data_IF_696955960402
#
_entry.id   IF_696955960402
#
_cell.length_a   1.000
_cell.length_b   1.000
_cell.length_c   1.000
_cell.angle_alpha   90.00
_cell.angle_beta   90.00
_cell.angle_gamma   90.00
#
_symmetry.space_group_name_H-M   'P 1'
#
loop_
_entity.id
_entity.type
_entity.pdbx_description
1 polymer ?
#
# COMPACT_ATOMS: atom_id res chain seq x y z
N UNK A 1 6.12 10.93 9.23
CA UNK A 1 5.73 11.11 8.10
C UNK A 1 4.25 10.57 7.42
N UNK A 2 4.80 9.23 7.38
CA UNK A 2 3.33 8.09 7.22
C UNK A 2 2.29 7.84 7.68
N UNK A 3 2.44 7.81 9.12
CA UNK A 3 2.00 7.85 10.11
C UNK A 3 0.67 9.18 10.37
N UNK A 4 0.74 10.33 9.03
CA UNK A 4 0.13 11.49 9.90
C UNK A 4 -1.01 11.65 9.61
N UNK A 5 -1.49 12.42 10.26
CA UNK A 5 -3.08 12.30 9.89
C UNK A 5 -3.51 13.36 8.83
N UNK A 6 -2.97 14.15 7.94
CA UNK A 6 -3.32 14.87 7.29
C UNK A 6 -2.09 14.88 5.90
N UNK A 7 -2.12 15.48 4.97
CA UNK A 7 -1.52 14.95 3.80
C UNK A 7 -0.41 16.81 4.20
N UNK A 8 -0.83 17.85 4.53
CA UNK A 8 -0.29 18.89 4.65
C UNK A 8 1.36 18.58 5.87
N UNK A 9 0.52 17.76 7.21
CA UNK A 9 1.02 17.28 7.77
C UNK A 9 2.58 15.87 7.59
N UNK A 10 1.90 15.26 6.59
CA UNK A 10 2.94 14.47 5.72
C UNK A 10 4.11 15.62 4.97
N UNK A 11 3.53 16.19 4.16
CA UNK A 11 4.80 17.43 3.26
C UNK A 11 5.55 17.69 4.28
N UNK A 12 4.91 18.65 5.52
CA UNK A 12 5.76 19.43 6.31
C UNK A 12 7.12 18.45 6.81
N UNK A 13 6.65 17.07 7.60
CA UNK A 13 7.51 16.24 7.75
C UNK A 13 8.42 15.55 6.47
N UNK A 14 8.15 15.56 5.81
CA UNK A 14 8.76 15.01 4.22
C UNK A 14 9.75 16.49 4.30
N UNK A 15 9.29 17.32 4.28
CA UNK A 15 10.25 18.48 3.84
C UNK A 15 11.25 17.94 5.52
N UNK A 16 11.14 18.21 6.64
CA UNK A 16 12.33 18.06 7.33
C UNK A 16 12.97 17.13 7.66
N UNK A 17 12.36 15.64 7.21
CA UNK A 17 12.96 14.71 7.33
C UNK A 17 14.13 14.85 6.11
N UNK A 18 13.94 15.19 4.78
CA UNK A 18 14.96 15.48 4.11
C UNK A 18 16.05 16.59 4.41
N UNK A 19 15.62 17.54 4.47
CA UNK A 19 16.73 18.50 5.45
C UNK A 19 17.58 17.57 6.59
N UNK A 20 16.79 17.30 7.24
CA UNK A 20 17.46 16.43 8.27
C UNK A 20 19.04 15.68 8.06
N UNK A 21 18.62 14.45 6.77
CA UNK A 21 19.12 13.72 6.48
C UNK A 21 20.08 13.51 5.48
N UNK A 22 19.80 14.95 4.78
CA UNK A 22 20.70 15.32 3.87
C UNK A 22 22.22 16.11 4.54
N UNK A 23 22.26 16.59 5.57
CA UNK A 23 23.27 17.05 6.44
C UNK A 23 23.84 15.32 7.03
N UNK A 24 22.98 14.67 7.57
CA UNK A 24 23.65 13.62 7.81
C UNK A 24 24.28 12.19 7.11
N UNK A 25 23.10 11.78 6.46
CA UNK A 25 23.57 10.93 4.90
C UNK A 25 22.28 11.26 4.38
N UNK A 26 23.42 12.03 2.73
CA UNK A 26 22.93 12.54 1.77
C UNK A 26 21.84 11.35 1.04
N UNK A 27 22.98 10.23 0.89
CA UNK A 27 21.85 8.66 0.67
C UNK A 27 20.17 8.58 1.06
N UNK A 28 20.27 8.71 2.16
CA UNK A 28 18.65 8.20 2.47
C UNK A 28 17.98 9.74 2.45
N UNK A 29 18.47 10.84 1.97
CA UNK A 29 17.17 11.82 1.72
C UNK A 29 17.31 11.72 0.23
N UNK A 30 18.47 11.29 -0.74
CA UNK A 30 18.22 11.20 -2.24
C UNK A 30 17.37 10.13 -2.46
N UNK A 31 17.24 8.87 -1.68
CA UNK A 31 16.15 7.53 -1.78
C UNK A 31 15.06 7.94 -1.20
N UNK A 32 14.37 9.13 -0.94
CA UNK A 32 13.42 9.29 -0.04
C UNK A 32 12.59 10.12 -1.06
N UNK A 33 13.69 11.13 -1.67
CA UNK A 33 13.66 11.61 -3.00
C UNK A 33 13.27 11.04 -4.16
N UNK A 34 13.88 10.27 -4.49
CA UNK A 34 14.10 9.02 -5.73
C UNK A 34 12.48 8.60 -5.55
N UNK A 35 11.91 7.94 -4.08
CA UNK A 35 10.72 7.65 -4.24
C UNK A 35 9.44 8.50 -4.35
N UNK A 36 9.47 9.80 -4.48
CA UNK A 36 8.48 10.85 -4.32
C UNK A 36 7.29 10.44 -3.81
N UNK A 37 6.06 10.97 -4.58
CA UNK A 37 4.91 10.62 -4.25
C UNK A 37 4.42 9.35 -3.98
N UNK A 38 5.25 8.79 -4.85
CA UNK A 38 5.02 6.82 -4.82
C UNK A 38 4.22 6.29 -3.40
N UNK A 39 5.36 6.78 -2.55
CA UNK A 39 5.25 6.69 -1.15
C UNK A 39 3.96 6.91 -0.63
N UNK A 40 3.27 7.60 -0.69
CA UNK A 40 2.45 9.05 0.03
C UNK A 40 0.93 8.16 -1.01
N UNK A 41 0.88 7.41 -1.92
CA UNK A 41 0.16 7.12 -2.67
C UNK A 41 -0.84 6.30 -2.27
N UNK A 42 -1.56 5.94 -0.98
CA UNK A 42 -2.34 5.78 0.11
C UNK A 42 -3.38 6.89 0.33
N UNK A 43 -2.50 8.09 0.45
CA UNK A 43 -3.80 9.43 -0.06
C UNK A 43 -4.56 9.52 -0.66
N UNK A 44 -4.26 9.09 -2.02
CA UNK A 44 -5.48 9.11 -3.03
C UNK A 44 -7.16 8.57 -2.26
N UNK A 45 -6.81 7.87 -1.60
CA UNK A 45 -8.16 7.10 -0.44
C UNK A 45 -8.58 7.98 0.56
N UNK A 46 -9.60 7.41 0.63
CA UNK A 46 -10.43 8.18 1.99
C UNK A 46 -9.56 8.05 3.19
N UNK A 47 -9.72 9.21 4.32
CA UNK A 47 -8.92 9.12 5.61
C UNK A 47 -9.05 7.95 6.21
N UNK A 48 -9.97 7.45 6.13
CA UNK A 48 -10.19 5.72 6.81
C UNK A 48 -9.89 4.53 6.22
N UNK A 49 -9.37 4.91 5.51
CA UNK A 49 -8.88 3.37 4.76
C UNK A 49 -7.14 4.05 4.38
N UNK A 50 -6.39 4.68 5.06
CA UNK A 50 -5.11 5.46 5.33
C UNK A 50 -4.20 4.29 5.59
N UNK A 51 -4.89 3.56 7.18
CA UNK A 51 -3.99 2.55 8.09
C UNK A 51 -3.85 1.62 7.58
N UNK A 52 -4.56 0.74 6.78
CA UNK A 52 -4.77 -0.27 6.16
C UNK A 52 -4.09 -0.08 5.07
N UNK A 53 -4.34 1.02 3.53
CA UNK A 53 -3.40 1.34 2.84
C UNK A 53 -2.04 1.12 2.64
N UNK A 54 -1.46 1.98 3.48
CA UNK A 54 -0.44 2.00 4.00
C UNK A 54 0.64 1.31 4.10
N UNK A 55 -0.10 -0.01 4.54
CA UNK A 55 1.21 -1.20 5.48
C UNK A 55 0.75 -2.33 4.25
N UNK A 56 1.82 -3.31 4.31
CA UNK A 56 1.36 -4.96 3.79
C UNK A 56 0.49 -5.86 4.58
N UNK A 57 0.23 -5.48 5.88
CA UNK A 57 -0.08 -6.21 6.76
C UNK A 57 -0.99 -7.04 5.91
N UNK A 58 -2.49 -6.49 5.24
CA UNK A 58 -3.42 -7.29 4.67
C UNK A 58 -3.19 -8.08 3.81
N UNK A 59 -2.63 -8.15 3.31
CA UNK A 59 -1.48 -8.57 2.15
C UNK A 59 -0.93 -9.77 2.65
N UNK A 60 0.07 -9.91 3.65
CA UNK A 60 0.78 -10.59 4.66
C UNK A 60 -0.15 -11.75 5.06
N UNK A 61 -1.24 -11.13 5.72
CA UNK A 61 -2.22 -11.96 6.50
C UNK A 61 -2.72 -13.40 5.66
N UNK A 62 -3.21 -12.08 4.41
CA UNK A 62 -3.76 -12.87 3.53
C UNK A 62 -2.84 -14.16 3.14
N UNK A 63 -1.59 -13.75 2.47
CA UNK A 63 -0.66 -15.09 2.10
C UNK A 63 -0.22 -15.93 3.24
N UNK A 64 -0.59 -15.63 4.93
CA UNK A 64 -0.56 -16.51 5.97
C UNK A 64 -1.68 -17.71 5.59
N UNK A 65 -2.64 -16.75 5.59
CA UNK A 65 -3.97 -17.88 5.31
C UNK A 65 -4.11 -19.00 3.99
N UNK A 66 -3.33 -18.42 3.24
CA UNK A 66 -2.69 -19.07 1.88
C UNK A 66 -2.03 -20.26 2.42
N UNK A 67 -1.08 -20.24 2.76
CA UNK A 67 0.31 -21.18 3.38
C UNK A 67 -0.29 -22.08 4.25
N UNK A 68 -1.19 -21.96 4.22
CA UNK A 68 -1.67 -22.67 6.18
C UNK A 68 -2.73 -23.89 5.48
N UNK A 69 -3.54 -23.61 4.17
CA UNK A 69 -4.28 -23.95 3.43
C UNK A 69 -3.97 -24.72 2.67
N UNK A 70 -2.62 -24.49 1.88
CA UNK A 70 -2.01 -24.88 0.77
C UNK A 70 -0.71 -25.78 1.46
N UNK A 71 -0.67 -26.40 2.58
CA UNK A 71 0.53 -26.84 3.46
C UNK A 71 0.89 -28.14 2.61
N UNK A 72 -0.21 -29.13 2.11
CA UNK A 72 -0.43 -30.29 1.99
C UNK A 72 0.35 -30.25 0.52
N UNK A 73 -0.08 -28.94 -0.64
CA UNK A 73 0.91 -29.23 -1.95
C UNK A 73 2.18 -28.26 -1.99
N UNK A 74 3.48 -28.75 -2.43
CA UNK A 74 4.49 -28.35 -2.55
C UNK A 74 4.65 -27.48 -3.48
N UNK A 75 4.13 -27.78 -5.07
CA UNK A 75 4.16 -27.16 -6.37
C UNK A 75 2.89 -26.96 -6.88
N UNK A 76 2.24 -25.71 -6.84
CA UNK A 76 1.17 -25.44 -7.87
C UNK A 76 1.63 -25.75 -9.15
N UNK A 77 1.14 -26.18 -10.11
CA UNK A 77 0.79 -26.48 -11.60
C UNK A 77 1.58 -25.48 -12.18
N UNK A 78 0.53 -23.95 -12.27
CA UNK A 78 1.07 -22.95 -13.14
C UNK A 78 0.38 -21.68 -12.15
N UNK A 79 0.96 -20.42 -12.69
CA UNK A 79 0.39 -19.62 -11.89
C UNK A 79 -1.14 -19.42 -11.82
N UNK A 80 -1.95 -19.62 -12.82
CA UNK A 80 -3.42 -19.46 -13.14
C UNK A 80 -3.90 -20.66 -12.28
N UNK A 81 -3.28 -21.61 -12.08
CA UNK A 81 -3.92 -22.45 -10.91
C UNK A 81 -3.92 -22.24 -9.66
N UNK A 82 -2.67 -21.65 -9.37
CA UNK A 82 -3.02 -20.65 -8.03
C UNK A 82 -3.50 -19.75 -8.00
N UNK A 83 -3.80 -18.62 -8.76
CA UNK A 83 -5.01 -17.59 -8.92
C UNK A 83 -6.44 -17.90 -8.67
N UNK A 84 -6.22 -19.17 -9.45
CA UNK A 84 -7.85 -19.97 -9.28
C UNK A 84 -7.90 -20.73 -8.03
N UNK A 85 -7.03 -20.94 -7.46
CA UNK A 85 -7.33 -21.87 -6.24
C UNK A 85 -7.29 -20.72 -5.05
N UNK A 86 -6.56 -19.44 -4.92
CA UNK A 86 -6.55 -18.72 -4.34
C UNK A 86 -8.20 -17.79 -4.51
N UNK A 87 -8.74 -17.53 -5.22
CA UNK A 87 -10.43 -16.83 -5.46
C UNK A 87 -11.01 -17.62 -5.04
N UNK A 88 -11.30 -19.24 -5.52
CA UNK A 88 -12.02 -20.54 -4.85
C UNK A 88 -12.00 -20.48 -3.47
N UNK A 89 -10.39 -20.15 -2.30
CA UNK A 89 -10.87 -20.37 -0.77
C UNK A 89 -11.39 -19.39 -0.41
N UNK A 90 -11.38 -18.01 -0.80
CA UNK A 90 -11.75 -16.75 -0.89
C UNK A 90 -13.28 -17.01 -1.29
N UNK A 91 -13.84 -17.14 -2.03
CA UNK A 91 -15.17 -17.40 -2.48
C UNK A 91 -15.85 -18.60 -2.00
N UNK A 92 -15.36 -19.87 -1.52
CA UNK A 92 -16.07 -20.84 -0.57
C UNK A 92 -16.23 -20.26 0.90
N UNK A 93 -15.37 -18.78 1.65
CA UNK A 93 -15.18 -18.72 2.38
C UNK A 93 -14.65 -19.39 3.67
N UNK A 94 -13.68 -20.68 3.03
CA UNK A 94 -12.45 -21.18 3.95
C UNK A 94 -11.23 -20.43 3.91
N UNK A 95 -11.34 -19.13 3.35
CA UNK A 95 -10.64 -18.11 3.79
C UNK A 95 -11.40 -16.65 4.45
N UNK A 96 -11.40 -16.72 5.41
CA UNK A 96 -12.12 -15.44 6.26
C UNK A 96 -11.36 -14.01 6.08
N UNK A 97 -11.36 -13.02 5.46
CA UNK A 97 -10.40 -12.22 5.92
C UNK A 97 -11.02 -11.10 6.71
N UNK A 98 -10.38 -10.75 7.81
CA UNK A 98 -10.72 -9.62 8.52
C UNK A 98 -11.20 -8.05 8.09
N UNK A 99 -12.82 -7.38 8.21
CA UNK A 99 -12.43 -6.42 7.75
C UNK A 99 -11.69 -4.90 7.80
N UNK A 100 -11.09 -4.63 6.83
CA UNK A 100 -10.25 -3.89 6.83
C UNK A 100 -10.66 -2.03 7.26
N UNK A 101 -9.64 -1.60 8.06
CA UNK A 101 -9.91 -0.09 8.16
C UNK A 101 -10.54 0.77 6.90
N UNK A 102 -11.73 1.39 7.41
CA UNK A 102 -12.41 2.01 6.50
C UNK A 102 -13.18 1.42 4.98
N UNK A 103 -13.66 -0.02 5.86
CA UNK A 103 -14.07 -0.75 4.42
C UNK A 103 -15.40 -0.39 4.32
N UNK A 104 -16.19 0.51 4.85
CA UNK A 104 -17.28 0.93 3.89
C UNK A 104 -17.03 2.23 2.82
N UNK A 105 -15.99 2.84 2.89
CA UNK A 105 -15.91 3.67 2.16
C UNK A 105 -14.88 2.44 0.82
N UNK A 106 -15.06 1.43 1.04
CA UNK A 106 -14.28 0.54 -0.52
C UNK A 106 -14.95 1.38 -2.09
N UNK A 107 -15.85 1.36 -1.67
CA UNK A 107 -16.86 1.68 -3.16
C UNK A 107 -16.47 2.99 -3.50
N UNK A 108 -15.70 4.01 -2.30
CA UNK A 108 -15.04 5.60 -2.95
C UNK A 108 -14.22 5.45 -4.25
N UNK A 109 -13.98 6.19 -5.28
CA UNK A 109 -13.48 5.91 -6.21
C UNK A 109 -11.37 6.67 -5.58
N UNK A 110 -10.65 6.34 -6.04
CA UNK A 110 -9.35 7.10 -5.30
C UNK A 110 -9.21 8.20 -6.57
N UNK A 111 -8.91 9.12 -5.68
CA UNK A 111 -8.42 10.69 -6.25
C UNK A 111 -7.69 10.45 -7.43
N UNK A 112 -7.33 10.59 -8.27
CA UNK A 112 -6.67 10.33 -9.64
C UNK A 112 -5.51 11.38 -9.33
N UNK A 113 -5.58 12.47 -9.40
CA UNK A 113 -4.96 13.57 -8.97
C UNK A 113 -4.30 13.75 -7.38
N UNK A 114 -3.76 14.07 -6.27
CA UNK A 114 -3.35 14.28 -5.52
C UNK A 114 -3.11 15.50 -5.69
N UNK A 115 -3.57 16.17 -5.27
CA UNK A 115 -4.06 18.02 -4.67
C UNK A 115 -2.79 18.56 -4.28
N UNK A 116 -2.05 19.45 -4.77
CA UNK A 116 -0.54 19.90 -4.65
C UNK A 116 0.65 19.13 -4.65
N UNK A 117 0.68 18.10 -5.51
CA UNK A 117 1.74 17.54 -6.23
C UNK A 117 1.76 17.92 -7.79
N UNK A 118 2.90 18.55 -7.70
CA UNK A 118 3.07 19.18 -9.43
C UNK A 118 3.07 17.95 -10.37
N UNK A 119 2.20 18.31 -11.31
CA UNK A 119 1.74 17.42 -12.57
C UNK A 119 3.21 17.35 -13.85
N UNK A 120 4.17 17.49 -12.76
CA UNK A 120 5.61 17.34 -13.82
C UNK A 120 6.33 15.94 -13.95
N UNK A 121 5.91 14.63 -13.89
CA UNK A 121 6.41 13.44 -14.14
C UNK A 121 5.04 12.78 -14.80
N UNK A 122 5.37 13.06 -16.37
CA UNK A 122 5.07 11.77 -17.23
C UNK A 122 5.14 10.34 -16.82
N UNK A 123 4.01 9.68 -16.28
CA UNK A 123 4.09 8.46 -16.48
C UNK A 123 3.84 7.68 -17.88
N UNK A 124 5.11 8.23 -18.41
CA UNK A 124 5.08 7.20 -19.70
C UNK A 124 5.84 6.10 -19.63
N UNK A 125 5.60 4.99 -19.90
CA UNK A 125 5.80 3.69 -19.73
C UNK A 125 5.69 2.60 -18.36
#
# INVERSE_FOLDING_TARGET
MIYAATRQEIEVRRKAFIRKWRLKHRAVADSLEEAGDRLFSFTRLPPSQWRSARTTNAIERLHEEFKRRIKTQTVLPSADTAAMLFWALLASGQINMRKVDGWQTLSTKPIDQVPGLNPGIDLAA
#
